data_IF_515979677302
#
_entry.id   IF_515979677302
#
_cell.length_a   1.000
_cell.length_b   1.000
_cell.length_c   1.000
_cell.angle_alpha   90.00
_cell.angle_beta   90.00
_cell.angle_gamma   90.00
#
_symmetry.space_group_name_H-M   'P 1'
#
loop_
_entity.id
_entity.type
_entity.pdbx_description
1 polymer ?
#
# COMPACT_ATOMS: atom_id res chain seq x y z
N UNK A 1 -11.87 -2.19 27.52
CA UNK A 1 -13.47 -1.33 27.06
C UNK A 1 -13.38 -0.20 27.80
N UNK A 2 -13.74 1.00 27.40
CA UNK A 2 -13.85 1.95 28.65
C UNK A 2 -14.78 2.58 27.92
N UNK A 3 -15.87 3.70 28.81
CA UNK A 3 -17.14 3.98 28.29
C UNK A 3 -16.99 5.59 28.42
N UNK A 4 -16.40 6.03 27.76
CA UNK A 4 -16.71 7.75 27.71
C UNK A 4 -17.96 8.23 27.30
N UNK A 5 -18.56 8.72 27.07
CA UNK A 5 -19.90 9.93 27.14
C UNK A 5 -19.32 10.68 26.26
N UNK A 6 -19.68 10.67 24.97
CA UNK A 6 -18.73 12.10 24.06
C UNK A 6 -20.21 12.51 22.77
N UNK A 7 -20.56 13.80 23.29
CA UNK A 7 -22.19 14.45 22.58
C UNK A 7 -21.61 14.79 21.40
N UNK A 8 -22.19 13.97 20.35
CA UNK A 8 -21.77 14.10 19.14
C UNK A 8 -22.89 15.21 18.40
N UNK A 9 -21.78 16.34 17.15
CA UNK A 9 -22.88 16.96 16.74
C UNK A 9 -22.64 16.83 15.41
N UNK A 10 -23.27 16.74 14.62
CA UNK A 10 -23.42 15.96 13.20
C UNK A 10 -23.13 17.10 12.09
N UNK A 11 -22.60 17.49 11.43
CA UNK A 11 -22.55 18.43 10.65
C UNK A 11 -21.37 19.71 11.02
N UNK A 12 -20.69 19.25 12.41
CA UNK A 12 -19.75 20.30 12.73
C UNK A 12 -18.60 19.64 12.93
N UNK A 13 -17.54 20.33 12.72
CA UNK A 13 -16.23 19.65 13.14
C UNK A 13 -15.85 20.18 14.63
N UNK A 14 -15.70 19.08 15.63
CA UNK A 14 -15.00 19.03 16.67
C UNK A 14 -14.15 18.44 17.32
N UNK A 15 -13.12 19.05 17.77
CA UNK A 15 -11.41 18.64 18.04
C UNK A 15 -11.74 17.89 19.08
N UNK A 16 -12.54 17.66 20.12
CA UNK A 16 -12.64 16.95 20.99
C UNK A 16 -13.45 15.32 20.77
N UNK A 17 -14.16 15.32 19.62
CA UNK A 17 -14.15 14.22 18.55
C UNK A 17 -12.93 13.81 18.27
N UNK A 18 -12.04 14.16 17.93
CA UNK A 18 -10.69 13.74 17.52
C UNK A 18 -9.81 13.66 18.25
N UNK A 19 -9.68 13.62 19.27
CA UNK A 19 -8.79 12.91 20.23
C UNK A 19 -9.61 11.73 21.13
N UNK A 20 -11.02 11.55 20.68
CA UNK A 20 -11.44 10.33 21.01
C UNK A 20 -10.87 9.47 20.04
N UNK A 21 -11.19 9.74 18.64
CA UNK A 21 -10.71 8.96 17.42
C UNK A 21 -8.90 8.07 18.04
N UNK A 22 -8.70 9.50 18.40
CA UNK A 22 -7.06 8.51 18.03
C UNK A 22 -6.92 8.03 19.30
N UNK A 23 -7.54 8.51 20.84
CA UNK A 23 -7.46 7.43 22.10
C UNK A 23 -7.46 5.93 21.51
N UNK A 24 -9.11 5.68 20.59
CA UNK A 24 -9.64 4.33 20.03
C UNK A 24 -8.51 3.84 19.03
N UNK A 25 -7.26 4.43 18.17
CA UNK A 25 -6.44 4.00 17.43
C UNK A 25 -5.25 3.39 17.99
N UNK A 26 -5.21 4.23 18.97
CA UNK A 26 -4.02 4.22 19.33
C UNK A 26 -3.94 2.86 20.46
N UNK A 27 -5.04 3.04 21.25
CA UNK A 27 -5.14 1.87 21.72
C UNK A 27 -5.41 0.49 21.21
N UNK A 28 -6.15 0.30 19.69
CA UNK A 28 -6.29 -0.52 19.46
C UNK A 28 -5.08 -0.99 18.33
N UNK A 29 -3.71 -0.29 18.05
CA UNK A 29 -2.72 -0.05 17.39
C UNK A 29 -1.64 -1.04 18.80
N UNK A 30 -2.08 -0.23 19.75
CA UNK A 30 -1.26 -1.36 21.39
C UNK A 30 -1.47 -2.32 21.24
N UNK A 31 -3.00 -2.94 21.44
CA UNK A 31 -3.45 -4.14 21.56
C UNK A 31 -2.89 -5.36 19.81
N UNK A 32 -2.49 -4.75 19.29
CA UNK A 32 -2.34 -5.07 17.63
C UNK A 32 -0.53 -5.43 17.73
N UNK A 33 0.29 -4.55 18.40
CA UNK A 33 1.58 -5.11 18.75
C UNK A 33 2.17 -5.98 19.89
N UNK A 34 1.30 -6.12 20.80
CA UNK A 34 1.07 -6.76 21.80
C UNK A 34 0.54 -8.17 21.41
N UNK A 35 0.23 -8.51 20.09
CA UNK A 35 -0.49 -9.62 19.56
C UNK A 35 -1.69 -10.23 20.59
N UNK A 36 -3.18 -8.87 21.22
CA UNK A 36 -3.99 -9.27 21.58
C UNK A 36 -4.72 -9.21 20.70
N UNK A 37 -4.83 -8.90 19.40
CA UNK A 37 -5.68 -9.05 18.15
C UNK A 37 -4.87 -9.21 16.84
N UNK A 38 -5.20 -10.09 15.81
CA UNK A 38 -4.40 -10.65 14.53
C UNK A 38 -4.56 -9.31 13.70
N UNK A 39 -6.36 -8.22 13.94
CA UNK A 39 -6.65 -7.47 12.46
C UNK A 39 -6.97 -5.90 13.36
N UNK A 40 -6.77 -5.22 12.88
CA UNK A 40 -7.35 -3.60 13.00
C UNK A 40 -8.10 -3.49 11.24
N UNK A 41 -9.41 -3.24 11.75
CA UNK A 41 -10.06 -2.56 10.87
C UNK A 41 -10.77 -1.05 11.49
N UNK A 42 -10.25 -0.41 10.97
CA UNK A 42 -10.39 1.57 11.11
C UNK A 42 -11.36 2.28 10.55
N UNK A 43 -12.44 3.04 11.30
CA UNK A 43 -13.37 3.71 10.54
C UNK A 43 -12.81 5.04 10.17
N UNK A 44 -13.47 5.76 9.00
CA UNK A 44 -12.70 7.02 8.44
C UNK A 44 -12.62 8.31 9.69
N UNK A 45 -11.21 8.88 9.32
CA UNK A 45 -11.16 10.05 10.75
C UNK A 45 -11.26 11.31 9.84
N UNK A 46 -11.31 12.12 10.38
CA UNK A 46 -11.00 13.77 9.72
C UNK A 46 -9.83 13.64 10.39
N UNK A 47 -8.79 13.94 9.12
CA UNK A 47 -7.12 14.50 8.87
C UNK A 47 -6.97 15.51 9.81
N UNK A 48 -8.03 16.77 9.66
CA UNK A 48 -7.42 17.96 10.13
C UNK A 48 -7.80 17.88 11.59
N UNK A 49 -9.42 17.48 12.40
CA UNK A 49 -9.22 17.23 13.93
C UNK A 49 -8.70 16.50 14.37
N UNK A 50 -7.91 15.45 13.85
CA UNK A 50 -6.95 14.29 14.90
C UNK A 50 -5.81 15.25 15.19
N UNK A 51 -5.25 16.14 14.43
CA UNK A 51 -4.13 16.45 14.89
C UNK A 51 -4.29 17.47 16.27
N UNK A 52 -2.84 16.78 17.03
CA UNK A 52 -2.76 17.58 17.84
C UNK A 52 -0.95 17.43 18.70
N UNK A 53 -0.57 17.90 19.49
CA UNK A 53 0.77 17.40 19.87
C UNK A 53 1.53 16.31 20.20
N UNK A 54 0.37 15.48 20.51
CA UNK A 54 0.84 14.20 20.81
C UNK A 54 0.34 13.38 19.72
N UNK A 55 -0.33 13.90 18.46
CA UNK A 55 -0.40 12.77 17.13
C UNK A 55 0.02 13.68 15.73
N UNK A 56 0.56 13.83 15.43
CA UNK A 56 1.16 14.93 14.28
C UNK A 56 1.17 13.58 12.49
N UNK A 57 0.61 12.90 12.70
CA UNK A 57 0.40 11.49 11.88
C UNK A 57 -0.57 12.37 10.72
N UNK A 58 -0.29 12.48 9.25
CA UNK A 58 -1.48 12.68 7.75
C UNK A 58 -2.73 11.79 8.29
N UNK A 59 -2.59 10.43 9.11
CA UNK A 59 -3.42 9.32 8.61
C UNK A 59 -3.06 8.05 9.44
N UNK A 60 -3.88 6.82 9.10
CA UNK A 60 -3.75 6.05 9.80
C UNK A 60 -2.71 4.88 8.96
N UNK A 61 -2.12 4.98 8.12
CA UNK A 61 -0.90 4.64 7.04
C UNK A 61 0.37 4.82 8.02
N UNK A 62 0.59 5.94 7.80
CA UNK A 62 2.01 6.70 8.70
C UNK A 62 2.21 6.16 10.29
N UNK A 63 1.15 6.74 10.83
CA UNK A 63 1.28 6.06 12.56
C UNK A 63 1.50 4.24 12.33
N UNK A 64 0.57 3.78 11.51
CA UNK A 64 0.54 2.22 11.55
C UNK A 64 2.59 1.71 10.82
N UNK A 65 2.91 2.55 10.37
CA UNK A 65 3.97 2.36 9.93
C UNK A 65 5.66 2.54 10.73
N UNK A 66 5.09 3.55 11.44
CA UNK A 66 5.57 3.75 12.92
C UNK A 66 5.84 3.34 13.89
N UNK A 67 4.71 2.37 14.19
CA UNK A 67 4.27 1.82 15.62
C UNK A 67 4.55 0.50 15.41
N UNK A 68 4.40 0.00 13.91
CA UNK A 68 4.49 -1.83 13.76
C UNK A 68 6.13 -2.45 12.94
N UNK A 69 6.54 -3.21 13.15
CA UNK A 69 7.46 -3.45 12.50
C UNK A 69 7.10 -3.91 11.03
N UNK A 70 8.20 -3.54 10.03
CA UNK A 70 7.62 -4.24 8.47
C UNK A 70 8.12 -2.78 8.04
N UNK A 71 7.19 -3.34 7.24
CA UNK A 71 7.21 -1.93 5.64
C UNK A 71 5.98 -1.40 4.85
N UNK A 72 4.91 -0.30 5.05
CA UNK A 72 3.53 -0.43 4.49
C UNK A 72 3.42 -0.34 3.51
N UNK A 73 2.52 -1.34 3.29
CA UNK A 73 1.95 -1.54 1.31
C UNK A 73 0.35 -1.26 1.34
N UNK A 74 0.15 -0.22 0.50
CA UNK A 74 -1.24 0.38 0.57
C UNK A 74 -1.56 -0.99 -0.48
N UNK A 75 -2.71 -1.64 -0.67
CA UNK A 75 -3.20 -2.76 -1.49
C UNK A 75 -4.68 -2.80 -1.35
N UNK A 76 -4.76 -2.44 -2.27
CA UNK A 76 -6.37 -2.49 -3.07
C UNK A 76 -6.94 -3.87 -2.92
N UNK A 77 -8.01 -4.80 -2.64
CA UNK A 77 -8.77 -5.53 -2.71
C UNK A 77 -9.91 -5.48 -3.02
N UNK A 78 -10.47 -6.25 -4.10
CA UNK A 78 -11.48 -6.77 -4.25
C UNK A 78 -11.75 -8.29 -5.21
N UNK A 79 -12.62 -8.63 -4.59
CA UNK A 79 -12.47 -10.57 -4.83
C UNK A 79 -11.08 -11.37 -5.19
N UNK A 80 -10.78 -11.87 -6.41
CA UNK A 80 -9.46 -11.73 -6.20
C UNK A 80 -8.83 -10.92 -6.93
N UNK A 81 -8.84 -9.59 -7.39
CA UNK A 81 -7.96 -8.63 -7.59
C UNK A 81 -7.38 -8.04 -6.56
N UNK A 82 -6.14 -8.07 -6.06
CA UNK A 82 -5.08 -7.29 -5.82
C UNK A 82 -3.98 -6.14 -6.09
N UNK A 83 -4.16 -4.73 -6.01
CA UNK A 83 -3.67 -3.68 -6.59
C UNK A 83 -2.59 -3.36 -5.69
N UNK A 84 -1.55 -3.42 -5.46
CA UNK A 84 -0.38 -2.98 -4.34
C UNK A 84 0.44 -1.25 -5.88
N UNK A 85 0.86 -0.70 -4.96
CA UNK A 85 1.04 0.82 -5.12
C UNK A 85 2.50 0.86 -4.60
N UNK A 86 3.25 1.08 -5.63
CA UNK A 86 4.70 1.11 -5.72
C UNK A 86 4.91 2.56 -5.34
N UNK A 87 4.16 3.56 -5.30
CA UNK A 87 3.96 5.39 -4.87
C UNK A 87 3.02 5.59 -4.28
N UNK A 88 2.81 6.05 -3.18
CA UNK A 88 1.75 6.64 -2.34
C UNK A 88 1.67 7.95 -1.80
N UNK A 89 0.76 8.46 -2.17
CA UNK A 89 0.79 10.40 -1.58
C UNK A 89 1.64 11.48 -1.65
N UNK A 90 2.51 11.08 -3.32
CA UNK A 90 3.57 12.11 -3.96
C UNK A 90 3.08 12.42 -4.84
N UNK A 91 3.67 14.12 -5.24
CA UNK A 91 3.22 14.42 -6.38
C UNK A 91 3.20 13.81 -7.74
N UNK A 92 2.45 14.15 -8.46
CA UNK A 92 2.67 13.22 -9.96
C UNK A 92 3.91 13.73 -10.97
N UNK A 93 4.19 14.92 -10.47
CA UNK A 93 5.49 15.31 -11.09
C UNK A 93 6.92 14.99 -10.45
N UNK A 94 6.28 14.29 -8.95
CA UNK A 94 7.46 13.43 -8.47
C UNK A 94 7.47 11.77 -8.36
N UNK A 95 6.62 11.38 -9.02
CA UNK A 95 6.45 9.91 -9.06
C UNK A 95 8.11 9.06 -9.94
N UNK A 96 8.57 9.20 -10.66
CA UNK A 96 9.32 9.50 -11.76
C UNK A 96 10.55 9.01 -10.90
N UNK A 97 11.11 10.13 -9.99
CA UNK A 97 12.34 10.09 -9.31
C UNK A 97 12.20 8.73 -7.93
N UNK A 98 11.08 8.54 -7.52
CA UNK A 98 10.82 7.86 -6.71
C UNK A 98 11.00 6.03 -6.65
N UNK A 99 10.71 5.94 -7.84
CA UNK A 99 11.15 4.90 -9.18
C UNK A 99 12.32 4.31 -8.76
N UNK A 100 12.62 3.40 -7.85
CA UNK A 100 14.68 2.87 -7.88
C UNK A 100 14.43 1.33 -7.99
N UNK A 101 15.11 0.25 -8.24
CA UNK A 101 15.07 -0.73 -7.62
C UNK A 101 15.10 -1.34 -6.05
N UNK A 102 15.49 -0.11 -5.41
CA UNK A 102 14.97 -0.69 -3.57
C UNK A 102 13.98 -0.18 -3.46
N UNK A 103 12.68 0.31 -4.01
CA UNK A 103 11.64 0.46 -3.80
C UNK A 103 11.06 -0.72 -3.94
N UNK A 104 11.04 -1.05 -5.80
CA UNK A 104 10.51 -1.88 -5.98
C UNK A 104 10.70 -2.97 -5.63
N UNK A 105 12.15 -3.39 -5.34
CA UNK A 105 12.25 -4.55 -4.53
C UNK A 105 11.62 -4.71 -3.18
N UNK A 106 11.71 -3.90 -2.21
CA UNK A 106 11.10 -3.88 -1.39
C UNK A 106 9.51 -4.23 -1.32
N UNK A 107 8.89 -3.52 -2.02
CA UNK A 107 7.46 -3.42 -2.56
C UNK A 107 6.79 -4.67 -3.18
N UNK A 108 7.66 -5.15 -3.93
CA UNK A 108 7.05 -6.69 -4.56
C UNK A 108 7.94 -8.08 -3.15
N UNK A 109 8.66 -7.60 -2.53
CA UNK A 109 8.60 -8.60 -1.56
C UNK A 109 7.56 -8.55 -0.07
N UNK A 110 7.32 -7.58 -0.07
CA UNK A 110 5.68 -7.38 0.95
C UNK A 110 4.71 -7.55 0.05
N UNK A 111 4.20 -7.57 -0.89
CA UNK A 111 3.68 -8.16 -1.87
C UNK A 111 3.54 -9.45 -1.87
N UNK A 112 5.14 -10.42 -2.24
CA UNK A 112 4.81 -11.74 -2.03
C UNK A 112 4.96 -12.18 -0.86
N UNK A 113 4.99 -11.74 0.02
CA UNK A 113 5.33 -12.14 1.42
C UNK A 113 3.89 -12.36 2.14
N UNK A 114 3.04 -10.83 2.15
CA UNK A 114 1.64 -10.81 2.23
C UNK A 114 0.49 -11.68 1.64
N UNK A 115 0.71 -11.91 0.42
CA UNK A 115 0.13 -12.74 -0.55
C UNK A 115 0.19 -14.50 -0.13
N UNK A 116 1.39 -14.69 0.11
CA UNK A 116 1.36 -16.10 1.35
C UNK A 116 1.14 -16.38 2.58
N UNK A 117 1.40 -15.25 3.45
CA UNK A 117 0.84 -15.11 4.71
C UNK A 117 -0.86 -14.80 4.96
N UNK A 118 -1.34 -13.73 4.72
CA UNK A 118 -2.70 -13.16 4.70
C UNK A 118 -3.72 -13.49 3.86
N UNK A 119 -2.78 -14.16 2.37
CA UNK A 119 -4.38 -14.52 1.60
C UNK A 119 -3.84 -16.14 1.43
N UNK A 120 -2.88 -16.44 1.55
CA UNK A 120 -2.94 -18.16 1.44
C UNK A 120 -2.71 -19.12 0.27
N UNK A 121 -1.90 -17.91 -0.72
CA UNK A 121 -1.57 -18.06 -2.03
C UNK A 121 -0.02 -18.66 -2.02
N UNK A 122 -0.22 -20.08 -2.01
CA UNK A 122 1.33 -20.77 -1.75
C UNK A 122 2.32 -20.57 -3.15
N UNK A 123 1.51 -19.43 -4.45
CA UNK A 123 2.54 -19.11 -5.69
C UNK A 123 2.05 -18.11 -6.49
N UNK A 124 2.19 -16.99 -5.47
CA UNK A 124 1.85 -16.00 -6.31
C UNK A 124 2.56 -15.20 -7.28
N UNK A 125 1.96 -15.17 -8.47
CA UNK A 125 2.14 -14.27 -9.83
C UNK A 125 2.29 -12.97 -9.25
N UNK A 126 2.93 -12.03 -9.96
CA UNK A 126 3.15 -10.69 -9.47
C UNK A 126 3.18 -9.64 -10.82
N UNK A 127 2.22 -9.17 -11.75
CA UNK A 127 2.76 -7.83 -12.51
C UNK A 127 2.78 -6.92 -12.46
N UNK A 128 3.97 -6.41 -12.68
CA UNK A 128 4.69 -5.21 -12.42
C UNK A 128 4.23 -4.60 -13.74
N UNK A 129 3.39 -3.57 -13.63
CA UNK A 129 3.27 -2.26 -14.37
C UNK A 129 3.79 -0.90 -14.62
N UNK A 130 4.11 -0.88 -16.04
CA UNK A 130 5.18 0.21 -16.12
C UNK A 130 4.63 1.55 -15.79
N UNK A 131 5.58 2.47 -15.56
CA UNK A 131 5.82 3.99 -15.05
C UNK A 131 4.93 4.93 -16.62
N UNK A 132 5.55 4.04 -17.62
CA UNK A 132 5.56 4.98 -18.80
C UNK A 132 4.33 4.62 -19.90
N UNK A 133 3.74 5.12 -20.47
CA UNK A 133 2.86 5.25 -21.75
C UNK A 133 3.45 3.61 -22.27
N UNK A 134 3.05 2.34 -22.94
CA UNK A 134 3.59 1.55 -23.31
C UNK A 134 5.23 1.11 -22.97
N UNK A 135 4.88 1.27 -21.76
CA UNK A 135 6.24 0.63 -20.83
C UNK A 135 7.52 1.17 -21.27
N UNK A 136 7.50 2.88 -21.83
CA UNK A 136 8.22 3.46 -22.00
C UNK A 136 8.95 2.95 -23.60
N UNK A 137 8.25 2.74 -24.64
CA UNK A 137 8.52 2.37 -25.72
C UNK A 137 10.03 2.30 -26.29
N UNK A 138 10.71 1.44 -25.76
CA UNK A 138 12.18 0.60 -25.75
C UNK A 138 13.12 1.99 -25.25
N UNK A 139 12.51 3.17 -24.47
CA UNK A 139 13.08 4.33 -23.72
C UNK A 139 12.73 5.09 -24.93
N UNK A 140 11.88 5.27 -25.28
CA UNK A 140 11.54 6.57 -26.09
C UNK A 140 10.82 7.73 -25.45
N UNK A 141 10.09 7.20 -24.54
CA UNK A 141 9.15 8.03 -23.62
C UNK A 141 9.26 7.79 -22.42
N UNK A 142 10.61 7.37 -22.04
CA UNK A 142 11.09 7.46 -20.58
C UNK A 142 12.07 6.25 -20.08
N UNK A 143 12.90 6.08 -19.35
CA UNK A 143 13.86 4.99 -19.37
C UNK A 143 13.84 4.22 -18.36
N UNK A 144 12.37 4.76 -17.15
CA UNK A 144 12.75 3.93 -15.88
C UNK A 144 12.52 2.50 -16.14
N UNK A 145 11.48 2.00 -17.16
CA UNK A 145 11.04 1.07 -17.64
C UNK A 145 11.72 0.18 -18.31
N UNK A 146 12.47 0.51 -18.49
CA UNK A 146 14.10 -0.29 -19.50
C UNK A 146 15.14 -0.06 -18.31
N UNK A 147 15.61 0.95 -17.90
CA UNK A 147 16.80 0.81 -17.03
C UNK A 147 16.78 0.56 -15.52
N UNK A 148 15.92 0.84 -14.77
CA UNK A 148 15.22 0.29 -13.92
C UNK A 148 14.19 -1.01 -13.61
N UNK A 149 13.04 -1.23 -14.24
CA UNK A 149 12.02 -1.65 -13.73
C UNK A 149 12.36 -3.25 -14.54
N UNK A 150 12.83 -3.37 -15.52
CA UNK A 150 13.22 -4.44 -16.17
C UNK A 150 14.23 -5.16 -15.28
N UNK A 151 15.15 -4.67 -14.80
CA UNK A 151 16.77 -5.22 -14.67
C UNK A 151 16.22 -5.75 -13.09
N UNK A 152 15.58 -5.12 -12.40
CA UNK A 152 15.02 -5.40 -10.84
C UNK A 152 13.70 -6.43 -10.88
N UNK A 153 13.16 -6.22 -12.26
CA UNK A 153 12.27 -7.65 -12.42
C UNK A 153 13.14 -8.83 -12.23
N UNK A 154 14.03 -8.93 -13.07
CA UNK A 154 15.05 -9.84 -13.49
C UNK A 154 15.49 -10.57 -12.29
N UNK A 155 15.99 -9.64 -11.64
CA UNK A 155 16.85 -9.73 -10.10
C UNK A 155 15.82 -10.52 -9.18
N UNK A 156 14.59 -9.87 -8.90
CA UNK A 156 13.74 -10.68 -8.75
C UNK A 156 13.11 -12.39 -8.79
N UNK A 157 13.05 -11.88 -10.23
CA UNK A 157 12.43 -13.26 -10.54
C UNK A 157 13.70 -14.59 -10.39
N UNK A 158 15.27 -14.13 -10.36
CA UNK A 158 16.13 -15.19 -10.57
C UNK A 158 16.39 -15.31 -8.39
N UNK A 159 16.05 -14.79 -7.88
CA UNK A 159 15.74 -14.72 -6.50
C UNK A 159 14.04 -15.69 -5.97
N UNK A 160 13.36 -16.14 -7.16
CA UNK A 160 12.70 -16.58 -6.90
C UNK A 160 11.49 -16.08 -6.87
N UNK A 161 11.36 -14.91 -7.12
CA UNK A 161 9.60 -14.31 -6.57
C UNK A 161 9.32 -14.27 -8.03
N UNK A 162 7.86 -15.10 -8.49
CA UNK A 162 7.44 -14.96 -9.59
C UNK A 162 6.82 -13.72 -9.83
N UNK A 163 7.34 -12.34 -10.00
CA UNK A 163 6.79 -11.65 -10.52
C UNK A 163 7.60 -10.55 -12.54
N UNK A 164 6.77 -10.38 -12.67
CA UNK A 164 6.84 -10.44 -14.77
C UNK A 164 6.15 -9.21 -14.92
N UNK A 165 6.96 -8.49 -15.80
CA UNK A 165 6.69 -6.86 -16.05
C UNK A 165 8.00 -6.20 -16.50
N UNK A 166 8.04 -5.02 -16.60
CA UNK A 166 7.12 -4.34 -16.93
C UNK A 166 6.12 -4.44 -17.98
N UNK A 167 4.52 -4.20 -17.81
CA UNK A 167 3.47 -4.70 -19.00
C UNK A 167 3.16 -2.82 -19.34
N UNK A 168 3.03 -2.83 -20.27
CA UNK A 168 2.06 -1.46 -20.45
C UNK A 168 0.65 -1.37 -19.44
N UNK A 169 0.30 -0.67 -19.03
CA UNK A 169 -0.33 -0.32 -17.67
C UNK A 169 -1.78 0.03 -19.09
N UNK A 170 -2.06 0.87 -20.07
CA UNK A 170 -2.54 1.34 -20.62
C UNK A 170 -3.49 0.20 -21.60
N UNK A 171 -2.40 -1.18 -22.00
CA UNK A 171 -3.05 -2.34 -22.78
C UNK A 171 -3.17 -3.54 -21.48
N UNK A 172 -2.99 -3.44 -20.20
CA UNK A 172 -2.75 -4.23 -19.52
C UNK A 172 -3.58 -5.33 -19.13
N UNK A 173 -5.09 -4.21 -18.78
CA UNK A 173 -6.28 -4.67 -18.76
C UNK A 173 -7.02 -5.43 -20.02
N UNK A 174 -6.83 -4.86 -20.66
CA UNK A 174 -7.72 -5.32 -22.07
C UNK A 174 -7.07 -6.73 -22.19
N UNK A 175 -5.86 -6.84 -22.51
CA UNK A 175 -5.15 -7.89 -23.08
C UNK A 175 -5.43 -8.97 -21.83
N UNK A 176 -5.31 -8.72 -20.68
CA UNK A 176 -5.02 -9.54 -19.55
C UNK A 176 -6.60 -10.60 -19.49
N UNK A 177 -7.10 -10.85 -20.04
CA UNK A 177 -8.13 -11.85 -19.67
C UNK A 177 -8.57 -12.15 -18.01
N UNK A 178 -9.08 -11.53 -17.30
CA UNK A 178 -8.80 -11.49 -15.23
C UNK A 178 -8.65 -12.85 -14.80
N UNK A 179 -9.25 -13.88 -15.80
CA UNK A 179 -9.27 -15.21 -15.74
C UNK A 179 -8.25 -15.80 -15.25
N UNK A 180 -7.07 -15.55 -16.54
CA UNK A 180 -5.74 -16.09 -15.94
C UNK A 180 -4.78 -15.43 -15.49
N UNK A 181 -4.71 -14.69 -14.57
CA UNK A 181 -4.06 -14.00 -13.87
C UNK A 181 -4.57 -14.58 -11.92
N UNK A 182 -5.73 -15.31 -12.46
CA UNK A 182 -6.71 -15.66 -11.17
C UNK A 182 -6.26 -17.20 -11.26
N UNK A 183 -6.09 -18.10 -9.66
CA UNK A 183 -5.82 -19.53 -9.80
C UNK A 183 -6.77 -20.12 -10.18
#
# INVERSE_FOLDING_TARGET
VWREGVDINFGATDENVGKYAIKSFTAATKALKEGQIDVLVTAPINKYNIQSDDFKFPGHTDYLNQELEGNALMLMVQDNLRVGLLTDHVPVNEVAAHITEKLITQKIETINKSLKQDFGITKPKIALLGLNPHSGDNGVIGKEDEEIMKPTVKKLFEKGILVFGPYAADGFLEVVNMKNLMP
#
